data_IF_894684816422
#
_entry.id   IF_894684816422
#
_cell.length_a   1.000
_cell.length_b   1.000
_cell.length_c   1.000
_cell.angle_alpha   90.00
_cell.angle_beta   90.00
_cell.angle_gamma   90.00
#
_symmetry.space_group_name_H-M   'P 1'
#
loop_
_entity.id
_entity.type
_entity.pdbx_description
1 polymer ?
#
# COMPACT_ATOMS: atom_id res chain seq x y z
N UNK A 1 -23.85 3.10 16.36
CA UNK A 1 -22.42 2.66 16.02
C UNK A 1 -22.66 3.77 15.22
N UNK A 2 -21.14 4.22 15.03
CA UNK A 2 -20.79 5.45 14.26
C UNK A 2 -20.41 4.70 13.01
N UNK A 3 -21.37 5.21 11.97
CA UNK A 3 -21.12 4.54 10.37
C UNK A 3 -19.62 4.37 9.72
N UNK A 4 -18.92 3.50 9.81
CA UNK A 4 -17.51 2.89 9.67
C UNK A 4 -17.24 3.61 8.25
N UNK A 5 -18.07 3.82 7.14
CA UNK A 5 -17.46 4.38 5.79
C UNK A 5 -17.75 6.48 6.52
N UNK A 6 -18.99 6.81 7.15
CA UNK A 6 -18.85 8.08 7.61
C UNK A 6 -17.57 8.65 8.03
N UNK A 7 -16.92 7.83 8.94
CA UNK A 7 -15.76 7.93 9.93
C UNK A 7 -14.59 7.92 9.20
N UNK A 8 -14.35 7.09 7.97
CA UNK A 8 -13.82 6.95 7.14
C UNK A 8 -13.58 8.45 6.32
N UNK A 9 -14.58 8.75 5.50
CA UNK A 9 -14.70 10.06 4.75
C UNK A 9 -14.57 10.76 5.31
N UNK A 10 -14.91 11.18 6.79
CA UNK A 10 -14.52 12.17 7.13
C UNK A 10 -13.15 12.34 7.79
N UNK A 11 -12.09 11.12 7.87
CA UNK A 11 -10.67 11.26 8.23
C UNK A 11 -10.09 11.70 6.85
N UNK A 12 -10.90 10.71 5.91
CA UNK A 12 -10.39 11.57 4.63
C UNK A 12 -9.78 12.54 3.92
N UNK A 13 -11.17 13.79 4.36
CA UNK A 13 -11.12 14.78 3.81
C UNK A 13 -10.22 15.55 4.74
N UNK A 14 -9.39 15.05 5.98
CA UNK A 14 -8.45 15.53 6.85
C UNK A 14 -7.33 15.55 6.63
N UNK A 15 -6.96 14.38 6.04
CA UNK A 15 -5.41 14.18 5.59
C UNK A 15 -4.85 14.70 4.07
N UNK A 16 -6.39 16.02 3.58
CA UNK A 16 -5.77 17.45 3.33
C UNK A 16 -5.88 18.39 3.76
N UNK A 17 -5.77 18.37 5.04
CA UNK A 17 -5.66 19.88 5.57
C UNK A 17 -4.24 19.79 6.87
N UNK A 18 -4.11 20.95 7.26
CA UNK A 18 -3.63 20.95 8.62
C UNK A 18 -3.98 20.07 9.58
N UNK A 19 -5.16 18.89 9.69
CA UNK A 19 -5.06 18.22 10.66
C UNK A 19 -4.41 16.74 10.02
N UNK A 20 -3.56 16.66 9.16
CA UNK A 20 -3.39 14.86 8.16
C UNK A 20 -2.20 14.27 9.56
N UNK A 21 -2.25 14.22 10.68
CA UNK A 21 -1.06 13.98 11.37
C UNK A 21 -2.57 13.57 12.46
N UNK A 22 -3.62 13.58 13.23
CA UNK A 22 -4.26 13.20 13.48
C UNK A 22 -5.32 12.40 12.89
N UNK A 23 -5.62 12.78 11.57
CA UNK A 23 -6.11 11.63 10.66
C UNK A 23 -5.94 10.66 10.29
N UNK A 24 -4.32 10.62 10.25
CA UNK A 24 -3.28 9.77 9.74
C UNK A 24 -3.53 8.65 11.04
N UNK A 25 -3.63 8.92 12.19
CA UNK A 25 -3.49 8.22 13.21
C UNK A 25 -4.37 7.57 13.42
N UNK A 26 -5.61 8.29 13.46
CA UNK A 26 -7.13 7.68 13.63
C UNK A 26 -7.50 6.46 13.14
N UNK A 27 -7.06 6.92 11.71
CA UNK A 27 -7.11 5.43 10.55
C UNK A 27 -5.95 4.56 10.75
N UNK A 28 -4.98 4.60 11.41
CA UNK A 28 -3.96 3.33 11.41
C UNK A 28 -4.43 2.93 12.79
N UNK A 29 -5.25 3.48 13.64
CA UNK A 29 -5.82 3.01 14.94
C UNK A 29 -7.04 2.74 14.71
N UNK A 30 -7.96 2.54 13.88
CA UNK A 30 -9.25 1.65 13.68
C UNK A 30 -8.98 0.35 13.59
N UNK A 31 -10.10 -0.23 13.77
CA UNK A 31 -10.48 -1.82 13.71
C UNK A 31 -10.36 -1.81 12.05
N UNK A 32 -9.88 -3.31 11.44
CA UNK A 32 -9.47 -3.69 10.14
C UNK A 32 -10.98 -3.49 9.54
N UNK A 33 -12.19 -2.89 9.77
CA UNK A 33 -12.93 -3.34 9.31
C UNK A 33 -13.34 -1.98 8.34
N UNK A 34 -12.51 -1.01 8.70
CA UNK A 34 -12.31 0.39 7.69
C UNK A 34 -11.23 -0.24 6.18
N UNK A 35 -10.43 -1.29 6.21
CA UNK A 35 -9.81 -1.40 5.28
C UNK A 35 -10.73 -1.44 3.82
N UNK A 36 -11.97 -2.22 3.83
CA UNK A 36 -12.01 -2.18 2.26
C UNK A 36 -13.13 -0.95 1.90
N UNK A 37 -13.40 0.54 2.86
CA UNK A 37 -13.55 1.73 2.22
C UNK A 37 -12.28 2.54 2.10
N UNK A 38 -11.14 1.84 3.26
CA UNK A 38 -9.88 2.91 2.48
C UNK A 38 -9.32 2.03 1.21
N UNK A 39 -9.42 1.14 0.85
CA UNK A 39 -9.44 0.46 -0.67
C UNK A 39 -10.23 1.12 -1.82
N UNK A 40 -11.46 1.26 -1.44
CA UNK A 40 -12.52 2.32 -2.43
C UNK A 40 -12.10 3.36 -2.82
N UNK A 41 -11.67 4.25 -1.74
CA UNK A 41 -11.08 5.68 -1.22
C UNK A 41 -10.07 5.82 -2.28
N UNK A 42 -9.25 4.77 -2.14
CA UNK A 42 -7.50 4.30 -3.24
C UNK A 42 -8.10 4.80 -4.36
N UNK A 43 -8.70 4.19 -4.92
CA UNK A 43 -9.00 3.78 -6.18
C UNK A 43 -10.13 5.18 -6.79
N UNK A 44 -10.22 5.73 -5.99
CA UNK A 44 -11.27 6.98 -6.47
C UNK A 44 -11.08 8.14 -6.41
N UNK A 45 -9.46 8.19 -5.70
CA UNK A 45 -8.18 9.24 -5.25
C UNK A 45 -7.75 9.75 -6.38
N UNK A 46 -7.55 11.36 -6.49
CA UNK A 46 -6.82 11.79 -8.13
C UNK A 46 -5.19 12.49 -7.80
N UNK A 47 -5.30 12.48 -6.36
CA UNK A 47 -4.20 13.14 -5.76
C UNK A 47 -3.23 11.64 -5.18
N UNK A 48 -1.60 11.64 -5.89
CA UNK A 48 -0.90 10.48 -5.89
C UNK A 48 -0.21 10.52 -4.23
N UNK A 49 -0.09 11.77 -3.82
CA UNK A 49 0.54 11.72 -2.46
C UNK A 49 -0.46 11.05 -1.24
N UNK A 50 -1.81 11.77 -1.64
CA UNK A 50 -3.13 10.93 -0.34
C UNK A 50 -3.00 9.34 -1.38
N UNK A 51 -2.86 8.99 -2.06
CA UNK A 51 -2.90 7.65 -2.69
C UNK A 51 -2.14 7.02 -1.60
N UNK A 52 -0.74 7.74 -1.89
CA UNK A 52 0.25 6.75 -1.18
C UNK A 52 0.61 6.93 0.11
N UNK A 53 -0.22 7.89 1.28
CA UNK A 53 -0.76 7.64 2.62
C UNK A 53 -2.08 7.14 2.56
N UNK A 54 -3.07 6.58 1.93
CA UNK A 54 -4.08 5.28 1.74
C UNK A 54 -3.10 4.25 1.55
N UNK A 55 -2.18 3.54 1.03
CA UNK A 55 -1.63 2.86 0.91
C UNK A 55 -0.67 2.37 2.28
N UNK A 56 0.09 3.38 2.91
CA UNK A 56 0.64 3.37 4.23
C UNK A 56 -0.01 3.29 5.43
N UNK A 57 -1.32 3.99 5.47
CA UNK A 57 -2.42 3.31 6.11
C UNK A 57 -2.66 1.89 6.17
N UNK A 58 -3.15 1.73 4.81
CA UNK A 58 -3.91 0.27 4.83
C UNK A 58 -2.44 -0.94 5.25
N UNK A 59 -1.57 -1.07 5.17
CA UNK A 59 -0.34 -1.67 5.24
C UNK A 59 -0.07 -1.70 6.69
N UNK A 60 -0.40 -0.73 7.33
CA UNK A 60 -0.49 -0.33 8.99
C UNK A 60 -1.24 -1.01 9.52
N UNK A 61 -2.26 -1.74 9.00
CA UNK A 61 -3.39 -2.41 9.78
C UNK A 61 -2.49 -3.63 10.51
N UNK A 62 -1.37 -4.17 9.06
CA UNK A 62 -1.02 -5.71 9.56
C UNK A 62 -1.40 -6.41 9.27
N UNK A 63 -2.42 -6.48 8.40
CA UNK A 63 -3.44 -7.61 7.39
C UNK A 63 -3.06 -8.09 6.42
N UNK A 64 -2.78 -9.70 6.32
CA UNK A 64 -2.15 -10.50 4.85
C UNK A 64 -2.89 -10.59 3.81
N UNK A 65 -4.07 -10.36 4.62
CA UNK A 65 -5.36 -10.31 3.40
C UNK A 65 -4.70 -8.89 2.20
N UNK A 66 -4.24 -8.14 2.53
CA UNK A 66 -4.36 -6.39 1.73
C UNK A 66 -3.27 -6.73 0.79
N UNK A 67 -2.43 -8.41 0.86
CA UNK A 67 -1.24 -8.10 -0.35
C UNK A 67 -1.76 -8.21 -1.54
N UNK A 68 -3.05 -7.98 -2.09
CA UNK A 68 -3.76 -8.39 -3.10
C UNK A 68 -4.07 -6.85 -3.76
N UNK A 69 -4.29 -6.11 -2.70
CA UNK A 69 -4.42 -4.65 -2.70
C UNK A 69 -2.95 -4.07 -2.92
N UNK A 70 -1.82 -4.25 -2.32
CA UNK A 70 -0.68 -3.88 -1.90
C UNK A 70 -0.28 -4.13 -4.01
N UNK A 71 -0.35 -5.56 -4.59
CA UNK A 71 0.00 -5.27 -5.69
C UNK A 71 -0.93 -4.26 -6.79
N UNK A 72 -1.60 -4.56 -6.11
CA UNK A 72 -3.15 -3.44 -7.22
C UNK A 72 -2.33 -1.74 -7.37
N UNK A 73 -1.96 -1.40 -5.61
CA UNK A 73 -0.69 -0.15 -5.50
C UNK A 73 0.57 -0.17 -6.32
N UNK A 74 0.98 -1.18 -6.52
CA UNK A 74 2.21 -1.06 -7.43
C UNK A 74 2.17 -1.21 -9.12
N UNK A 75 1.08 -0.95 -9.33
CA UNK A 75 0.39 -0.68 -11.27
C UNK A 75 0.04 0.77 -10.88
N UNK A 76 0.15 1.57 -10.02
CA UNK A 76 0.02 3.36 -9.67
C UNK A 76 1.45 3.64 -10.75
N UNK A 77 0.99 5.06 -11.74
CA UNK A 77 2.36 6.06 -12.53
C UNK A 77 3.20 6.31 -11.55
N UNK A 78 2.64 6.62 -10.11
CA UNK A 78 3.34 7.88 -9.21
C UNK A 78 4.34 6.98 -8.51
N UNK A 79 5.37 7.35 -8.68
CA UNK A 79 6.89 6.62 -7.72
C UNK A 79 6.60 6.72 -6.20
N UNK A 80 5.57 7.68 -5.22
CA UNK A 80 5.13 7.60 -4.07
C UNK A 80 4.63 6.33 -3.51
N UNK A 81 3.43 6.07 -4.55
CA UNK A 81 2.16 5.24 -4.39
C UNK A 81 2.80 3.82 -4.60
N UNK A 82 3.31 3.16 -5.34
CA UNK A 82 4.11 2.28 -5.63
C UNK A 82 4.93 1.84 -4.49
N UNK A 83 6.31 2.69 -4.52
CA UNK A 83 7.08 2.42 -3.17
C UNK A 83 6.56 1.81 -1.96
N UNK A 84 5.43 3.00 -1.60
CA UNK A 84 4.54 2.77 -0.45
C UNK A 84 4.22 1.76 -0.46
N UNK A 85 4.11 0.75 -1.31
CA UNK A 85 3.24 -0.73 -1.82
C UNK A 85 4.30 -1.43 -1.44
N UNK A 86 5.80 -1.45 -1.88
CA UNK A 86 6.94 -2.24 -1.50
C UNK A 86 7.32 -2.01 0.04
N UNK A 87 7.02 -0.92 0.78
CA UNK A 87 7.70 -0.82 1.84
C UNK A 87 6.07 -1.80 2.63
N UNK A 88 5.29 -1.62 2.34
CA UNK A 88 4.04 -2.36 2.42
C UNK A 88 3.85 -4.23 2.56
N UNK A 89 4.88 -4.32 1.27
CA UNK A 89 4.57 -6.15 1.55
C UNK A 89 6.36 -6.11 1.93
N UNK A 90 7.50 -5.35 2.27
CA UNK A 90 8.74 -5.81 3.41
C UNK A 90 8.05 -5.99 4.45
N UNK A 91 6.73 -4.85 5.39
CA UNK A 91 6.44 -5.03 6.48
C UNK A 91 5.95 -6.10 6.62
N UNK A 92 5.15 -6.60 6.03
CA UNK A 92 4.32 -8.01 5.77
C UNK A 92 5.30 -9.42 5.95
N UNK A 93 5.99 -8.98 5.17
CA UNK A 93 7.37 -10.44 5.36
C UNK A 93 6.58 -11.26 5.22
N UNK A 94 5.87 -11.80 3.96
CA UNK A 94 5.27 -13.11 3.85
C UNK A 94 5.91 -14.13 2.46
N UNK A 95 5.60 -15.63 2.52
CA UNK A 95 6.28 -15.86 1.75
C UNK A 95 5.18 -15.62 0.32
N UNK A 96 3.80 -15.16 0.27
CA UNK A 96 2.69 -14.51 -0.63
C UNK A 96 3.80 -13.55 -0.77
N UNK A 97 4.01 -12.68 0.24
CA UNK A 97 4.18 -11.14 -0.31
C UNK A 97 5.75 -11.48 -1.86
N UNK A 98 6.51 -12.57 -1.18
CA UNK A 98 7.57 -12.83 -2.64
C UNK A 98 6.95 -13.55 -3.57
N UNK A 99 6.14 -14.56 -3.82
CA UNK A 99 5.23 -15.02 -4.67
C UNK A 99 4.35 -13.85 -5.60
N UNK A 100 3.93 -12.97 -4.86
CA UNK A 100 3.43 -11.20 -5.72
C UNK A 100 4.48 -10.56 -6.38
N UNK A 101 5.43 -10.49 -5.63
CA UNK A 101 6.91 -9.48 -6.20
C UNK A 101 7.08 -9.99 -7.73
N UNK A 102 7.60 -11.49 -7.47
CA UNK A 102 8.09 -11.92 -8.55
C UNK A 102 7.19 -12.38 -9.71
N UNK A 103 6.23 -12.10 -9.21
CA UNK A 103 4.90 -12.09 -10.37
C UNK A 103 4.73 -10.81 -11.00
N UNK A 104 4.91 -9.30 -10.46
CA UNK A 104 5.23 -8.47 -10.52
C UNK A 104 6.12 -8.49 -11.77
N UNK A 105 7.06 -8.09 -10.74
CA UNK A 105 8.43 -8.47 -11.88
C UNK A 105 8.98 -8.82 -13.34
N UNK A 106 8.13 -10.21 -13.12
CA UNK A 106 8.43 -11.19 -14.79
C UNK A 106 7.43 -10.04 -15.63
N UNK A 107 6.12 -9.56 -14.91
CA UNK A 107 4.80 -8.66 -16.16
C UNK A 107 5.95 -7.84 -16.68
N UNK A 108 6.78 -6.93 -15.78
CA UNK A 108 7.21 -5.91 -16.38
C UNK A 108 8.60 -6.21 -17.32
N UNK A 109 9.35 -7.31 -17.14
CA UNK A 109 10.16 -7.41 -17.66
C UNK A 109 9.81 -7.74 -19.23
N UNK A 110 8.45 -8.81 -19.06
CA UNK A 110 8.17 -9.31 -20.74
C UNK A 110 6.78 -7.82 -21.30
N UNK A 111 6.68 -6.99 -20.56
CA UNK A 111 6.07 -5.41 -21.42
C UNK A 111 7.77 -4.92 -21.58
N UNK A 112 8.89 -5.19 -21.95
CA UNK A 112 10.20 -4.17 -22.28
C UNK A 112 10.46 -3.01 -21.63
N UNK A 113 9.72 -3.30 -20.30
CA UNK A 113 10.39 -2.03 -18.95
C UNK A 113 11.03 -3.14 -18.35
N UNK A 114 12.14 -3.56 -19.00
CA UNK A 114 13.24 -4.12 -18.77
C UNK A 114 14.51 -3.75 -17.64
N UNK A 115 14.60 -2.36 -17.78
CA UNK A 115 15.62 -1.48 -17.05
C UNK A 115 14.80 0.04 -16.42
N UNK A 116 13.60 -0.64 -16.00
CA UNK A 116 12.38 0.33 -14.82
C UNK A 116 13.34 0.28 -13.91
N UNK A 117 13.51 1.52 -13.24
CA UNK A 117 13.88 1.86 -11.55
C UNK A 117 13.23 0.81 -11.30
N UNK A 118 11.67 0.27 -11.07
CA UNK A 118 11.07 -0.67 -10.51
C UNK A 118 11.24 -1.64 -10.29
N UNK A 119 12.24 -2.05 -11.49
CA UNK A 119 12.65 -3.48 -11.13
C UNK A 119 13.58 -3.55 -10.10
N UNK A 120 14.66 -3.03 -10.29
CA UNK A 120 15.31 -2.82 -8.72
C UNK A 120 15.02 -2.39 -7.58
N UNK A 121 14.17 -1.78 -7.20
CA UNK A 121 12.96 -1.65 -6.08
C UNK A 121 12.21 -3.33 -5.89
N UNK A 122 11.55 -3.56 -6.83
CA UNK A 122 11.37 -4.66 -6.31
C UNK A 122 12.00 -6.18 -5.84
N UNK A 123 13.13 -5.87 -6.51
CA UNK A 123 14.24 -6.77 -6.32
C UNK A 123 15.00 -6.87 -4.66
N UNK A 124 14.97 -5.59 -4.42
CA UNK A 124 15.40 -5.35 -3.35
C UNK A 124 14.29 -5.64 -1.89
N UNK A 125 12.99 -5.36 -2.25
CA UNK A 125 11.76 -5.59 -0.99
C UNK A 125 12.11 -7.10 -1.26
N UNK A 126 12.57 -7.93 -2.46
CA UNK A 126 12.29 -9.20 -2.18
C UNK A 126 13.38 -10.06 -1.26
N UNK A 127 14.49 -9.29 -1.38
CA UNK A 127 15.85 -9.15 -0.71
C UNK A 127 15.65 -8.84 0.71
N UNK A 128 15.20 -8.01 0.66
CA UNK A 128 14.44 -7.81 2.14
C UNK A 128 13.74 -8.80 3.02
N UNK A 129 12.54 -8.95 2.57
CA UNK A 129 12.20 -10.31 2.91
C UNK A 129 12.26 -11.39 2.99
N UNK A 130 13.71 -11.80 2.25
CA UNK A 130 14.28 -12.75 2.56
C UNK A 130 15.07 -13.10 3.47
N UNK A 131 15.76 -11.14 3.99
CA UNK A 131 16.55 -11.27 5.06
C UNK A 131 15.99 -11.05 6.59
N UNK A 132 14.64 -10.91 6.51
CA UNK A 132 13.79 -10.11 7.46
C UNK A 132 14.08 -11.32 8.25
N UNK A 133 13.02 -10.65 9.78
CA UNK A 133 12.94 -11.72 10.72
C UNK A 133 11.85 -12.99 10.72
N UNK A 134 11.44 -12.82 9.41
CA UNK A 134 10.47 -13.90 9.08
C UNK A 134 11.01 -14.75 8.21
N UNK A 135 12.42 -14.74 7.62
CA UNK A 135 13.51 -16.06 6.94
C UNK A 135 13.40 -17.15 7.39
#
# INVERSE_FOLDING_TARGET
>A
MEDLNSFVVYNLQRLKTAEYDDAYHRLIEADDAVIPFLIEAFRVEPHSATRASLVEIIWQHRVPETIYFLSEALDDNHPEVWKSALDGFVTLGSPAAIQVLELVRQRIWAGSQAKSDRIAWIDEAIEQIRHGPFA
#
